data_IF_598431520722
#
_entry.id   IF_598431520722
#
_cell.length_a   1.000
_cell.length_b   1.000
_cell.length_c   1.000
_cell.angle_alpha   90.00
_cell.angle_beta   90.00
_cell.angle_gamma   90.00
#
_symmetry.space_group_name_H-M   'P 1'
#
loop_
_entity.id
_entity.type
_entity.pdbx_description
1 polymer ?
#
# COMPACT_ATOMS: atom_id res chain seq x y z
N UNK A 1 6.58 14.30 20.82
CA UNK A 1 5.96 14.85 19.27
C UNK A 1 5.54 13.19 18.52
N UNK A 2 4.66 12.89 18.05
CA UNK A 2 4.61 11.62 17.37
C UNK A 2 3.92 12.21 16.01
N UNK A 3 5.30 11.75 14.84
CA UNK A 3 5.61 11.93 13.71
C UNK A 3 4.56 11.26 12.43
N UNK A 4 4.07 11.04 11.91
CA UNK A 4 3.51 9.93 11.02
C UNK A 4 4.52 9.63 10.20
N UNK A 5 4.28 8.97 9.29
CA UNK A 5 5.34 8.74 7.88
C UNK A 5 5.25 9.32 6.64
N UNK A 6 5.90 9.24 5.75
CA UNK A 6 5.86 10.01 4.42
C UNK A 6 4.33 9.49 4.11
N UNK A 7 3.90 10.64 3.22
CA UNK A 7 2.46 10.24 2.88
C UNK A 7 1.39 9.18 3.40
N UNK A 8 1.19 9.58 4.61
CA UNK A 8 0.38 9.10 5.65
C UNK A 8 -1.13 9.16 5.21
N UNK A 9 -1.83 8.21 5.38
CA UNK A 9 -3.51 8.16 5.09
C UNK A 9 -3.75 7.07 5.67
N UNK A 10 -5.14 6.91 6.25
CA UNK A 10 -6.29 6.53 6.71
C UNK A 10 -7.28 6.07 5.93
N UNK A 11 -7.04 4.72 4.63
CA UNK A 11 -7.57 4.66 3.70
C UNK A 11 -8.65 3.93 4.83
N UNK A 12 -9.17 3.30 5.67
CA UNK A 12 -10.15 2.24 5.68
C UNK A 12 -10.51 2.22 7.45
N UNK A 13 -11.40 1.77 8.36
CA UNK A 13 -10.90 1.58 10.00
C UNK A 13 -9.94 0.65 9.92
N UNK A 14 -8.85 0.70 10.36
CA UNK A 14 -7.97 -0.25 11.08
C UNK A 14 -7.18 -0.40 9.23
N UNK A 15 -7.15 0.31 8.36
CA UNK A 15 -6.51 0.09 7.32
C UNK A 15 -5.76 1.23 6.94
N UNK A 16 -4.67 1.58 6.83
CA UNK A 16 -3.95 2.40 6.45
C UNK A 16 -2.46 2.59 5.10
N UNK A 17 -1.57 3.57 4.70
CA UNK A 17 -0.99 3.54 3.86
C UNK A 17 0.12 4.77 4.29
N UNK A 18 1.54 4.50 3.56
CA UNK A 18 2.17 5.72 3.59
C UNK A 18 3.61 5.39 2.34
N UNK A 19 4.35 6.09 2.61
CA UNK A 19 5.71 5.63 2.23
C UNK A 19 6.48 5.06 3.06
N UNK A 20 7.35 4.45 2.93
CA UNK A 20 8.59 3.78 3.87
C UNK A 20 8.70 4.71 4.87
N UNK A 21 8.86 4.18 6.44
CA UNK A 21 9.20 5.00 7.11
C UNK A 21 10.55 5.44 7.88
N UNK A 22 11.10 6.26 8.53
CA UNK A 22 11.93 6.18 9.28
C UNK A 22 12.30 6.00 10.93
N UNK A 23 12.87 5.85 11.46
CA UNK A 23 12.83 5.63 13.02
C UNK A 23 12.23 6.78 13.85
N UNK A 24 12.26 7.91 13.41
CA UNK A 24 11.16 9.09 13.71
C UNK A 24 9.63 8.60 13.66
N UNK A 25 9.68 7.86 12.96
CA UNK A 25 7.94 7.88 12.73
C UNK A 25 7.78 5.97 13.62
N UNK A 26 8.47 5.23 13.94
CA UNK A 26 8.33 4.11 14.48
C UNK A 26 7.33 4.66 15.79
N UNK A 27 7.63 5.71 17.00
CA UNK A 27 6.67 5.84 17.98
C UNK A 27 5.40 6.20 17.58
N UNK A 28 5.16 6.81 16.06
CA UNK A 28 3.24 6.45 15.82
C UNK A 28 3.38 5.55 15.59
N UNK A 29 4.02 4.64 15.25
CA UNK A 29 3.49 3.13 14.35
C UNK A 29 2.88 2.16 15.33
N UNK A 30 4.04 2.13 16.52
CA UNK A 30 3.47 1.77 17.58
C UNK A 30 2.17 1.97 17.91
N UNK A 31 1.57 3.43 18.20
CA UNK A 31 0.41 3.09 18.22
C UNK A 31 -0.95 2.94 17.57
N UNK A 32 -0.46 2.26 16.52
CA UNK A 32 -1.45 1.62 15.45
C UNK A 32 -1.65 0.47 15.88
N UNK A 33 -0.67 -0.48 16.62
CA UNK A 33 -0.79 -1.72 16.78
C UNK A 33 -0.87 -2.79 15.57
N UNK A 34 -0.50 -1.98 14.58
CA UNK A 34 -0.26 -3.08 13.46
C UNK A 34 -0.07 -4.59 13.79
N UNK A 35 -0.94 -5.11 12.70
CA UNK A 35 -0.58 -6.95 12.89
C UNK A 35 0.27 -6.94 11.77
N UNK A 36 -0.08 -6.58 10.37
CA UNK A 36 0.29 -7.06 9.09
C UNK A 36 0.38 -5.64 8.18
N UNK A 37 1.74 -5.72 7.81
CA UNK A 37 2.51 -5.04 6.71
C UNK A 37 2.65 -5.50 5.30
N UNK A 38 1.98 -4.70 3.81
CA UNK A 38 1.79 -5.17 2.91
C UNK A 38 3.16 -4.12 1.99
N UNK A 39 3.83 -4.50 2.22
CA UNK A 39 5.37 -3.68 0.73
C UNK A 39 5.34 -4.09 -0.73
N UNK A 40 5.31 -3.42 -1.00
CA UNK A 40 4.90 -3.78 -2.44
C UNK A 40 6.11 -2.72 -3.12
N UNK A 41 6.97 -2.67 -2.89
CA UNK A 41 8.39 -2.11 -3.29
C UNK A 41 9.31 -3.44 -4.14
N UNK A 42 9.31 -3.36 -5.02
CA UNK A 42 10.67 -4.43 -5.66
C UNK A 42 12.00 -4.58 -4.41
N UNK A 43 12.58 -3.50 -4.02
CA UNK A 43 13.33 -3.49 -3.10
C UNK A 43 13.05 -4.26 -1.67
N UNK A 44 14.10 -4.63 -1.42
CA UNK A 44 14.17 -5.23 -0.02
C UNK A 44 14.12 -3.56 1.26
N UNK A 45 13.13 -3.50 2.27
CA UNK A 45 12.74 -2.55 3.25
C UNK A 45 14.18 -2.08 3.65
N UNK A 46 14.40 -0.90 4.50
CA UNK A 46 15.83 -0.63 5.67
C UNK A 46 15.66 -1.50 6.26
N UNK A 47 16.61 -1.85 6.84
CA UNK A 47 16.91 -2.66 8.08
C UNK A 47 16.20 -2.33 9.44
N UNK A 48 16.22 -1.29 9.83
CA UNK A 48 15.56 -0.27 10.93
C UNK A 48 14.28 -0.74 10.87
N UNK A 49 13.52 -0.49 9.46
CA UNK A 49 12.23 -0.60 9.24
C UNK A 49 11.98 -2.39 9.37
N UNK A 50 12.79 -2.98 8.88
CA UNK A 50 12.55 -4.38 9.00
C UNK A 50 13.18 -4.93 10.49
N UNK A 51 13.86 -4.70 11.45
CA UNK A 51 14.05 -5.37 13.08
C UNK A 51 12.65 -4.17 13.24
N UNK A 52 12.13 -3.22 13.34
CA UNK A 52 11.07 -3.09 13.98
C UNK A 52 9.86 -3.73 13.81
N UNK A 53 9.69 -4.40 12.48
CA UNK A 53 8.88 -4.94 12.51
C UNK A 53 8.77 -6.95 12.73
N UNK A 54 9.68 -6.74 13.03
CA UNK A 54 9.93 -7.87 13.62
C UNK A 54 9.94 -7.98 15.24
N UNK A 55 10.52 -6.66 15.44
CA UNK A 55 10.29 -6.03 17.35
C UNK A 55 9.03 -6.33 17.89
N UNK A 56 8.36 -5.44 16.75
CA UNK A 56 6.75 -5.22 17.27
C UNK A 56 5.77 -7.07 16.71
N UNK A 57 6.33 -7.87 16.30
CA UNK A 57 5.89 -9.08 15.96
C UNK A 57 4.79 -8.86 14.89
N UNK A 58 5.15 -7.98 13.67
CA UNK A 58 4.75 -7.38 12.67
C UNK A 58 4.68 -8.45 11.75
N UNK A 59 3.71 -9.12 10.38
CA UNK A 59 4.02 -9.93 9.70
C UNK A 59 3.97 -8.86 8.57
N UNK A 60 5.26 -8.75 7.72
CA UNK A 60 5.55 -8.52 6.36
C UNK A 60 5.39 -8.66 5.30
N UNK A 61 4.12 -9.05 4.48
CA UNK A 61 4.52 -9.18 3.42
C UNK A 61 4.87 -8.63 2.17
N UNK A 62 6.17 -9.28 1.83
CA UNK A 62 6.65 -8.54 0.45
C UNK A 62 5.69 -9.39 -0.76
N UNK A 63 5.56 -8.19 -1.78
CA UNK A 63 4.87 -8.77 -2.95
C UNK A 63 5.78 -7.62 -4.14
N UNK A 64 6.00 -7.21 -3.53
CA UNK A 64 6.97 -6.56 -4.99
C UNK A 64 8.26 -7.26 -5.48
N UNK A 65 8.94 -8.14 -4.71
CA UNK A 65 9.77 -9.27 -5.30
C UNK A 65 8.94 -10.15 -6.20
N UNK A 66 8.09 -10.34 -6.59
CA UNK A 66 7.40 -11.69 -7.06
C UNK A 66 7.38 -11.75 -8.31
N UNK A 67 7.89 -10.36 -8.91
CA UNK A 67 7.89 -10.60 -10.73
C UNK A 67 9.05 -9.65 -11.13
N UNK A 68 10.39 -9.52 -10.41
CA UNK A 68 11.19 -8.68 -10.61
C UNK A 68 11.05 -7.62 -11.34
N UNK A 69 9.83 -6.91 -11.09
CA UNK A 69 9.84 -5.28 -11.88
C UNK A 69 11.03 -4.30 -11.55
N UNK A 70 11.41 -3.52 -12.41
CA UNK A 70 12.37 -2.41 -12.05
C UNK A 70 11.96 -1.21 -11.16
N UNK A 71 11.92 -0.46 -10.60
CA UNK A 71 11.41 0.45 -9.74
C UNK A 71 10.29 1.80 -10.32
N UNK A 72 11.15 1.50 -11.64
CA UNK A 72 10.22 2.05 -13.33
C UNK A 72 9.22 1.84 -13.27
N UNK A 73 9.05 0.61 -13.51
CA UNK A 73 7.79 -1.18 -14.06
C UNK A 73 6.60 -0.42 -13.65
N UNK A 74 5.43 -0.54 -14.00
CA UNK A 74 4.43 -0.52 -13.13
C UNK A 74 3.64 -1.80 -12.79
N UNK A 75 3.04 -1.48 -11.48
CA UNK A 75 2.85 -2.74 -10.40
C UNK A 75 1.90 -4.11 -11.89
N UNK A 76 2.46 -5.34 -11.23
CA UNK A 76 1.95 -6.45 -12.47
C UNK A 76 -0.17 -6.82 -11.46
N UNK A 77 -0.49 -7.21 -12.35
CA UNK A 77 -1.62 -7.67 -11.55
C UNK A 77 -2.01 -8.46 -10.30
N UNK A 78 -0.64 -9.29 -11.01
CA UNK A 78 -0.87 -10.65 -9.72
C UNK A 78 -0.83 -9.98 -8.26
N UNK A 79 0.46 -9.11 -8.30
CA UNK A 79 0.76 -8.07 -7.00
C UNK A 79 -0.49 -7.70 -6.39
N UNK A 80 -1.53 -6.81 -7.50
CA UNK A 80 -2.36 -6.00 -6.68
C UNK A 80 -3.46 -7.41 -6.29
N UNK A 81 -3.61 -8.23 -7.10
CA UNK A 81 -4.55 -9.53 -6.93
C UNK A 81 -4.30 -10.04 -5.39
N UNK A 82 -2.92 -10.26 -5.21
CA UNK A 82 -2.67 -11.12 -4.25
C UNK A 82 -2.93 -9.62 -2.50
N UNK A 83 -2.49 -8.72 -3.22
CA UNK A 83 -2.52 -7.80 -1.98
C UNK A 83 -4.49 -7.50 -1.85
N UNK A 84 -4.85 -7.61 -2.59
CA UNK A 84 -6.59 -7.41 -2.09
C UNK A 84 -6.65 -8.85 -1.59
N UNK A 85 -6.42 -9.68 -2.38
CA UNK A 85 -6.37 -11.03 -1.02
C UNK A 85 -6.17 -11.20 0.42
N UNK A 86 -5.05 -10.37 0.65
CA UNK A 86 -4.70 -10.49 2.13
C UNK A 86 -6.08 -8.91 2.62
N UNK A 87 -5.98 -8.01 1.74
CA UNK A 87 -7.08 -6.66 2.25
C UNK A 87 -8.56 -6.99 2.48
N UNK A 88 -9.17 -7.97 1.84
CA UNK A 88 -10.56 -9.01 1.98
C UNK A 88 -10.88 -9.91 3.41
N UNK A 89 -9.18 -10.34 3.80
CA UNK A 89 -9.46 -11.21 5.11
C UNK A 89 -9.07 -10.17 6.02
N UNK A 90 -10.27 -10.14 7.09
CA UNK A 90 -10.61 -9.81 8.30
C UNK A 90 -9.34 -9.81 9.30
N UNK A 91 -8.52 -11.16 9.38
CA UNK A 91 -7.52 -11.58 10.11
C UNK A 91 -6.31 -10.63 9.53
N UNK A 92 -6.40 -9.97 8.62
CA UNK A 92 -5.37 -9.00 8.54
C UNK A 92 -5.08 -7.92 9.42
N UNK A 93 -5.86 -7.16 9.70
CA UNK A 93 -6.05 -6.24 10.51
C UNK A 93 -5.75 -5.94 11.86
N UNK A 94 -5.13 -5.14 12.38
CA UNK A 94 -5.03 -4.02 11.33
C UNK A 94 -4.43 -3.85 10.35
N UNK A 95 -3.74 -3.49 9.68
CA UNK A 95 -3.07 -3.85 7.96
C UNK A 95 -2.19 -1.60 7.69
N UNK A 96 -1.42 -2.23 7.11
CA UNK A 96 -0.30 -0.96 6.55
C UNK A 96 -0.53 -1.55 4.79
N UNK A 97 -0.59 -0.81 4.33
CA UNK A 97 -0.08 -0.68 2.84
C UNK A 97 1.09 0.12 2.38
N UNK A 98 2.20 -0.32 1.90
CA UNK A 98 3.38 0.87 1.33
C UNK A 98 4.10 -0.10 0.50
N UNK A 99 4.76 1.24 -0.51
CA UNK A 99 5.68 1.16 -1.39
C UNK A 99 6.94 2.35 -0.37
N UNK A 100 8.24 2.42 -1.25
CA UNK A 100 9.17 3.39 -0.84
C UNK A 100 8.69 4.53 -0.46
N UNK A 101 7.59 5.26 -1.99
CA UNK A 101 7.31 6.93 -1.68
C UNK A 101 5.40 7.13 -1.01
N UNK A 102 4.65 5.58 -1.29
CA UNK A 102 3.44 5.66 -0.87
C UNK A 102 3.02 6.40 -2.38
N UNK A 103 3.32 6.36 -3.00
CA UNK A 103 2.53 6.94 -3.78
C UNK A 103 1.77 6.16 -5.06
N UNK A 104 2.75 5.79 -6.36
CA UNK A 104 2.30 5.33 -7.15
C UNK A 104 1.81 3.25 -7.16
N UNK A 105 2.54 2.24 -6.59
CA UNK A 105 2.14 1.18 -6.14
C UNK A 105 1.07 0.86 -5.21
N UNK A 106 1.39 2.07 -4.19
CA UNK A 106 0.15 1.54 -2.89
C UNK A 106 -1.24 2.61 -3.49
N UNK A 107 -0.51 3.46 -4.48
CA UNK A 107 -2.18 3.74 -4.48
C UNK A 107 -2.70 3.46 -5.87
N UNK A 108 -2.49 2.16 -6.74
CA UNK A 108 -2.70 1.58 -7.73
C UNK A 108 -3.79 0.50 -6.48
N UNK A 109 -2.78 0.05 -5.57
CA UNK A 109 -3.23 -1.17 -5.10
C UNK A 109 -5.05 -0.38 -4.17
N UNK A 110 -4.68 0.92 -3.05
CA UNK A 110 -5.73 1.11 -2.80
C UNK A 110 -6.23 2.01 -3.51
N UNK A 111 -6.58 2.19 -4.97
CA UNK A 111 -7.49 2.53 -6.06
C UNK A 111 -8.66 1.63 -6.51
N UNK A 112 -7.61 -0.08 -6.66
CA UNK A 112 -8.24 -0.80 -6.98
C UNK A 112 -9.22 -1.80 -5.70
N UNK A 113 -8.81 -1.67 -4.62
CA UNK A 113 -9.52 -1.46 -3.31
C UNK A 113 -10.98 -0.75 -3.39
N UNK A 114 -10.63 0.89 -3.61
CA UNK A 114 -11.96 1.68 -4.03
C UNK A 114 -12.93 0.90 -4.83
N UNK A 115 -12.25 0.43 -6.27
CA UNK A 115 -13.19 -0.01 -7.25
C UNK A 115 -14.32 -1.26 -6.40
N UNK A 116 -13.24 -2.73 -5.82
CA UNK A 116 -13.96 -2.99 -5.79
C UNK A 116 -15.44 -3.07 -4.12
N UNK A 117 -14.80 -1.83 -3.71
CA UNK A 117 -15.69 -0.84 -2.69
C UNK A 117 -16.78 -0.75 -3.41
N UNK A 118 -17.02 -0.74 -4.87
CA UNK A 118 -18.18 0.19 -5.82
C UNK A 118 -18.55 1.78 -5.77
N UNK A 119 -17.38 2.35 -5.57
CA UNK A 119 -16.79 3.40 -5.85
C UNK A 119 -16.32 3.84 -7.20
N UNK A 120 -17.06 5.36 -7.30
CA UNK A 120 -17.16 5.65 -8.88
C UNK A 120 -15.62 6.20 -8.87
N UNK A 121 -15.42 5.96 -10.61
CA UNK A 121 -13.83 5.80 -10.52
C UNK A 121 -13.33 7.43 -10.87
N UNK A 122 -14.11 8.68 -10.80
CA UNK A 122 -13.48 9.70 -10.60
C UNK A 122 -13.13 9.76 -9.27
N UNK A 123 -13.82 9.80 -8.44
CA UNK A 123 -13.51 9.50 -7.23
C UNK A 123 -11.85 8.86 -6.76
N UNK A 124 -11.96 7.75 -7.41
CA UNK A 124 -10.97 6.56 -7.13
C UNK A 124 -9.81 7.64 -7.76
N UNK A 125 -9.72 8.03 -8.93
CA UNK A 125 -8.69 9.02 -9.74
C UNK A 125 -8.33 10.20 -8.91
N UNK A 126 -9.49 10.81 -8.40
CA UNK A 126 -9.18 11.80 -7.42
C UNK A 126 -8.02 11.37 -6.33
N UNK A 127 -8.91 10.49 -5.35
CA UNK A 127 -7.81 9.85 -4.15
C UNK A 127 -6.45 9.45 -4.64
N UNK A 128 -6.15 8.77 -6.06
CA UNK A 128 -4.49 8.27 -6.28
C UNK A 128 -4.30 9.75 -6.73
N UNK A 129 -4.78 10.89 -7.42
CA UNK A 129 -3.78 12.08 -7.77
C UNK A 129 -3.50 12.65 -6.54
N UNK A 130 -4.72 12.85 -5.29
CA UNK A 130 -3.97 13.48 -4.38
C UNK A 130 -2.39 13.12 -3.16
N UNK A 131 -2.85 11.49 -3.73
CA UNK A 131 -1.52 10.76 -2.57
C UNK A 131 -0.26 10.99 -3.83
N UNK A 132 -0.49 10.70 -5.19
CA UNK A 132 0.09 11.19 -6.24
C UNK A 132 1.27 12.67 -6.26
N UNK A 133 0.49 13.81 -6.11
CA UNK A 133 0.71 14.65 -5.82
C UNK A 133 1.27 15.36 -7.67
N UNK A 134 2.72 15.78 -7.84
CA UNK A 134 2.86 16.63 -8.87
C UNK A 134 3.46 15.03 -9.56
N UNK A 135 3.34 13.62 -9.35
CA UNK A 135 4.13 13.05 -10.09
C UNK A 135 3.22 11.51 -10.33
N UNK A 136 1.90 12.53 -10.34
CA UNK A 136 0.95 11.22 -11.50
C UNK A 136 1.54 10.64 -12.49
N UNK A 137 0.93 9.17 -12.93
CA UNK A 137 1.43 8.70 -13.69
C UNK A 137 -0.43 8.57 -14.17
N UNK A 138 -0.54 8.47 -15.79
CA UNK A 138 -1.63 8.10 -16.88
C UNK A 138 -1.80 6.32 -16.66
N UNK A 139 -0.70 5.44 -16.72
CA UNK A 139 -0.34 3.94 -16.75
C UNK A 139 -1.01 3.96 -15.40
N UNK A 140 -1.19 4.31 -14.64
CA UNK A 140 -1.91 3.84 -12.93
C UNK A 140 -2.84 4.08 -13.29
N UNK A 141 -3.37 5.17 -13.56
CA UNK A 141 -5.11 5.52 -13.36
C UNK A 141 -6.03 4.60 -14.57
N UNK A 142 -5.06 4.18 -15.74
CA UNK A 142 -5.71 3.20 -17.08
C UNK A 142 -5.73 2.01 -15.91
N UNK A 143 -4.68 1.36 -15.53
CA UNK A 143 -4.43 0.41 -14.48
C UNK A 143 -5.67 0.03 -14.09
N UNK A 144 -5.94 1.05 -12.92
CA UNK A 144 -7.07 1.04 -11.77
C UNK A 144 -8.64 1.22 -12.72
N UNK A 145 -8.56 1.67 -13.45
CA UNK A 145 -9.87 1.70 -14.73
C UNK A 145 -9.87 0.61 -15.45
N UNK A 146 -9.21 -0.31 -15.93
CA UNK A 146 -8.98 -1.26 -16.70
C UNK A 146 -8.85 -2.79 -15.38
N UNK A 147 -8.95 -2.33 -14.08
CA UNK A 147 -8.67 -3.57 -13.35
C UNK A 147 -9.84 -4.51 -13.20
N UNK A 148 -10.34 -5.65 -13.43
CA UNK A 148 -11.21 -6.74 -13.34
C UNK A 148 -11.52 -7.27 -11.51
N UNK A 149 -12.77 -6.78 -11.40
CA UNK A 149 -12.67 -7.38 -9.83
C UNK A 149 -13.56 -8.50 -9.67
N UNK A 150 -13.35 -9.26 -10.47
CA UNK A 150 -14.36 -10.69 -10.45
C UNK A 150 -12.79 -11.43 -10.22
N UNK A 151 -11.72 -11.11 -10.10
CA UNK A 151 -10.46 -11.72 -10.53
C UNK A 151 -10.18 -12.06 -8.82
N UNK A 152 -10.61 -11.31 -7.73
CA UNK A 152 -10.58 -11.41 -6.42
C UNK A 152 -10.80 -12.75 -5.43
N UNK A 153 -12.47 -12.92 -6.48
CA UNK A 153 -12.74 -14.19 -6.03
C UNK A 153 -12.41 -15.37 -6.46
#
# INVERSE_FOLDING_TARGET
>A
MLVPPPNFGIVEENLYRSGQPDQLNFPFLEKLNLKTIIWLAPEEPDLAFSDFCKYQGITLHHLGVLYQTNASDPITEQVVLQALHYLVQPSTYPAFVMCNLGRHRTGTVVGCLRKLQSWNLSSILDEYRRYAGTKVRVLNEQFIELFDVELVF
#
